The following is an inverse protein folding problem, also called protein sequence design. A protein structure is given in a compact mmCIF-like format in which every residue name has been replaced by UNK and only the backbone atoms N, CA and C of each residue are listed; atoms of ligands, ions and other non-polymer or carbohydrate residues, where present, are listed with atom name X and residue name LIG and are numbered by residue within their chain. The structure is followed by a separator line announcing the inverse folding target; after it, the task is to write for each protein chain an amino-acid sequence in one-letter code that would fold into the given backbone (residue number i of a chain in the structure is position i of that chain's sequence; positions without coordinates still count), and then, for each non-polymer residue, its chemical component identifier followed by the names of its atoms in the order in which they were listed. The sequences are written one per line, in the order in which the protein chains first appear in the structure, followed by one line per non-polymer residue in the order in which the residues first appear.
data_IF_982720824785
#
_entry.id   IF_982720824785
#
_cell.length_a   1.000
_cell.length_b   1.000
_cell.length_c   1.000
_cell.angle_alpha   90.00
_cell.angle_beta   90.00
_cell.angle_gamma   90.00
#
_symmetry.space_group_name_H-M   'P 1'
#
loop_
_entity.id
_entity.type
_entity.pdbx_description
1 polymer ?
#
# COMPACT_ATOMS: atom_id res chain seq x y z
N UNK A 1 27.68 -0.07 -27.71
CA UNK A 1 27.60 0.23 -26.03
C UNK A 1 26.16 0.62 -25.88
N UNK A 2 25.59 -0.33 -25.29
CA UNK A 2 23.57 0.13 -24.59
C UNK A 2 23.88 1.51 -24.10
N UNK A 3 22.53 2.27 -24.69
CA UNK A 3 22.41 3.55 -24.39
C UNK A 3 21.81 3.45 -22.69
N UNK A 4 22.18 4.31 -22.31
CA UNK A 4 22.29 4.40 -20.38
C UNK A 4 20.62 4.99 -20.62
N UNK A 5 19.91 4.06 -19.34
CA UNK A 5 18.43 4.10 -19.37
C UNK A 5 18.28 5.06 -18.81
N UNK A 6 18.65 6.20 -18.19
CA UNK A 6 18.26 8.03 -18.36
C UNK A 6 18.40 8.59 -19.54
N UNK A 7 18.70 7.57 -20.61
CA UNK A 7 18.24 8.73 -22.34
C UNK A 7 16.96 8.43 -22.78
N UNK A 8 16.09 6.96 -22.21
CA UNK A 8 15.28 6.84 -22.80
C UNK A 8 13.96 7.34 -21.48
N UNK A 9 14.34 8.04 -20.33
CA UNK A 9 13.91 8.77 -19.27
C UNK A 9 12.73 9.65 -19.99
N UNK A 10 11.01 9.51 -19.62
CA UNK A 10 10.24 10.48 -19.55
C UNK A 10 10.11 11.03 -18.48
N UNK A 11 10.36 12.31 -18.52
CA UNK A 11 10.78 13.20 -17.29
C UNK A 11 9.35 13.31 -16.54
N UNK A 12 8.28 13.69 -17.43
CA UNK A 12 6.78 13.79 -16.75
C UNK A 12 6.34 12.39 -16.43
N UNK A 13 6.66 11.28 -16.62
CA UNK A 13 6.26 9.94 -16.35
C UNK A 13 6.88 9.86 -14.93
N UNK A 14 8.30 10.12 -15.06
CA UNK A 14 9.41 10.35 -13.76
C UNK A 14 8.85 10.99 -12.37
N UNK A 15 8.40 12.05 -13.13
CA UNK A 15 7.54 13.34 -11.64
C UNK A 15 6.22 12.37 -10.84
N UNK A 16 5.34 12.32 -12.09
CA UNK A 16 4.62 11.16 -11.85
C UNK A 16 4.69 9.42 -11.05
N UNK A 17 5.61 9.22 -11.08
CA UNK A 17 6.22 8.29 -10.39
C UNK A 17 6.37 8.41 -8.69
N UNK A 18 7.27 9.72 -8.68
CA UNK A 18 7.77 9.83 -7.44
C UNK A 18 6.82 10.22 -6.81
N UNK A 19 5.42 11.43 -7.38
CA UNK A 19 4.76 11.18 -6.82
C UNK A 19 3.64 10.41 -6.30
N UNK A 20 3.38 9.60 -6.56
CA UNK A 20 2.68 8.05 -6.27
C UNK A 20 3.59 7.71 -5.16
N UNK A 21 4.62 7.40 -5.46
CA UNK A 21 5.83 6.61 -4.25
C UNK A 21 5.84 7.62 -3.17
N UNK A 22 5.81 9.03 -3.21
CA UNK A 22 5.74 9.73 -1.57
C UNK A 22 4.17 9.80 -1.20
N UNK A 23 3.41 10.03 -2.01
CA UNK A 23 1.81 9.27 -1.26
C UNK A 23 1.96 7.90 -0.70
N UNK A 24 2.42 7.12 -1.64
CA UNK A 24 2.12 5.54 -1.05
C UNK A 24 3.01 4.84 0.30
N UNK A 25 4.22 5.80 0.56
CA UNK A 25 4.92 6.04 1.74
C UNK A 25 4.29 6.71 3.06
N UNK A 26 3.78 7.66 2.53
CA UNK A 26 3.35 8.85 3.48
C UNK A 26 3.26 7.90 4.97
N UNK A 27 3.61 8.23 6.01
CA UNK A 27 3.29 7.26 7.16
C UNK A 27 1.73 7.92 7.56
N UNK A 28 1.21 9.05 7.63
CA UNK A 28 -0.62 9.35 7.39
C UNK A 28 -1.27 9.04 6.80
N UNK A 29 -0.60 8.21 5.63
CA UNK A 29 -1.83 7.46 4.96
C UNK A 29 -2.32 8.54 3.53
N UNK A 30 -1.86 9.60 4.13
CA UNK A 30 -2.59 10.56 3.36
C UNK A 30 -1.64 11.89 3.51
N UNK A 31 -1.80 12.87 2.19
CA UNK A 31 -0.58 13.92 1.88
C UNK A 31 -1.30 15.00 1.06
N UNK A 32 -0.88 16.58 1.62
CA UNK A 32 -1.38 17.05 0.69
C UNK A 32 -0.42 17.95 -0.50
N UNK A 33 -1.43 18.62 -1.04
CA UNK A 33 -0.61 19.07 -2.63
C UNK A 33 0.68 19.90 -2.16
N UNK A 34 0.82 20.91 -1.02
CA UNK A 34 1.84 21.70 -0.28
C UNK A 34 2.71 20.78 0.27
N UNK A 35 2.70 19.77 0.46
CA UNK A 35 3.67 18.69 1.25
C UNK A 35 4.00 18.06 0.14
N UNK A 36 3.65 17.53 -0.86
CA UNK A 36 4.07 17.06 -2.31
C UNK A 36 5.29 17.93 -2.39
N UNK A 37 4.91 19.26 -3.19
CA UNK A 37 5.15 20.22 -3.42
C UNK A 37 6.61 20.44 -3.03
N UNK A 38 6.29 20.65 -1.88
CA UNK A 38 7.70 20.84 -1.36
C UNK A 38 9.00 19.75 -0.83
N UNK A 39 8.04 18.07 -0.49
CA UNK A 39 9.30 17.31 -0.68
C UNK A 39 9.97 17.23 -1.92
N UNK A 40 9.40 17.04 -3.15
CA UNK A 40 9.78 16.79 -4.35
C UNK A 40 10.29 17.78 -5.14
N UNK A 41 10.76 19.16 -4.57
CA UNK A 41 10.85 20.48 -5.02
C UNK A 41 10.00 20.59 -6.77
N UNK A 42 8.96 20.33 -6.72
CA UNK A 42 7.91 20.70 -7.50
C UNK A 42 6.81 21.42 -7.73
N UNK A 43 6.92 22.35 -8.40
CA UNK A 43 5.39 23.56 -8.71
C UNK A 43 4.42 23.00 -8.08
N UNK A 44 3.49 23.46 -7.10
CA UNK A 44 1.98 23.00 -6.60
C UNK A 44 1.19 22.95 -7.71
N UNK A 45 1.26 23.88 -9.50
CA UNK A 45 0.39 23.29 -10.31
C UNK A 45 1.04 21.89 -11.10
N UNK A 46 2.02 21.68 -10.61
CA UNK A 46 2.65 20.46 -11.47
C UNK A 46 2.17 19.52 -10.79
N UNK A 47 2.12 19.30 -9.57
CA UNK A 47 1.51 18.28 -8.32
C UNK A 47 0.09 18.41 -8.36
N UNK A 48 -0.49 19.15 -8.53
CA UNK A 48 -1.84 19.32 -8.66
C UNK A 48 -2.75 18.73 -10.10
N UNK A 49 -1.62 19.00 -10.88
CA UNK A 49 -1.50 18.14 -12.24
C UNK A 49 -1.76 16.89 -12.36
N UNK A 50 -0.51 16.00 -11.68
CA UNK A 50 -0.10 14.88 -11.74
C UNK A 50 -1.24 14.17 -10.57
N UNK A 51 -1.46 14.86 -9.48
CA UNK A 51 -2.62 14.79 -8.72
C UNK A 51 -4.14 13.83 -9.40
N UNK A 52 -4.21 14.98 -10.34
CA UNK A 52 -5.87 14.53 -11.16
C UNK A 52 -5.47 13.61 -12.16
N UNK A 53 -4.41 13.36 -12.79
CA UNK A 53 -4.23 12.58 -13.73
C UNK A 53 -3.81 11.07 -12.72
N UNK A 54 -3.54 10.75 -11.76
CA UNK A 54 -3.23 9.54 -11.00
C UNK A 54 -5.14 9.53 -10.60
N UNK A 55 -5.80 10.46 -10.70
CA UNK A 55 -6.91 10.59 -9.52
C UNK A 55 -8.15 9.53 -10.56
N UNK A 56 -7.79 10.35 -12.07
CA UNK A 56 -8.73 9.75 -12.90
C UNK A 56 -8.10 8.39 -13.64
N UNK A 57 -6.77 7.99 -12.59
CA UNK A 57 -6.73 6.41 -13.07
C UNK A 57 -6.94 5.69 -12.12
N UNK A 58 -7.47 6.25 -10.96
CA UNK A 58 -7.94 5.22 -9.84
C UNK A 58 -6.88 5.17 -8.85
N UNK A 59 -5.84 5.75 -9.15
CA UNK A 59 -4.40 5.25 -8.43
C UNK A 59 -4.34 6.06 -7.36
N UNK A 60 -4.92 6.92 -6.84
CA UNK A 60 -5.05 8.28 -6.25
C UNK A 60 -6.27 8.71 -5.52
N UNK A 61 -6.78 8.95 -4.23
CA UNK A 61 -7.88 9.29 -4.23
C UNK A 61 -8.31 10.70 -3.03
N UNK A 62 -8.69 11.41 -2.73
CA UNK A 62 -8.58 12.30 -2.22
C UNK A 62 -9.63 12.42 -1.51
N UNK A 63 -10.02 13.54 0.10
CA UNK A 63 -10.95 13.08 1.15
C UNK A 63 -12.26 14.02 0.70
N UNK A 64 -12.18 14.39 -0.22
CA UNK A 64 -13.75 15.19 -0.53
C UNK A 64 -13.63 16.82 -0.31
N UNK A 65 -12.82 16.92 -0.03
CA UNK A 65 -12.18 18.17 0.21
C UNK A 65 -11.79 19.11 -1.18
N UNK A 66 -12.60 20.08 -1.33
CA UNK A 66 -12.49 21.34 -2.52
C UNK A 66 -11.41 21.84 -2.11
N UNK A 67 -11.30 22.74 -0.70
CA UNK A 67 -10.13 23.61 -0.46
C UNK A 67 -8.77 22.72 -0.57
N UNK A 68 -8.05 23.11 -1.40
CA UNK A 68 -6.78 22.57 -1.97
C UNK A 68 -5.93 22.49 -0.41
N UNK A 69 -6.10 23.41 0.31
CA UNK A 69 -4.85 23.55 1.59
C UNK A 69 -5.29 22.47 2.80
N UNK A 70 -6.61 21.87 2.20
CA UNK A 70 -7.26 21.25 3.20
C UNK A 70 -7.70 19.33 2.64
N UNK A 71 -7.50 19.57 1.36
CA UNK A 71 -7.32 18.45 0.54
C UNK A 71 -6.29 17.50 0.98
N UNK A 72 -6.10 16.06 0.99
CA UNK A 72 -5.40 15.49 1.45
C UNK A 72 -5.48 14.12 0.41
N UNK A 73 -4.75 13.46 -0.34
CA UNK A 73 -4.44 12.74 -1.48
C UNK A 73 -4.22 11.03 -0.50
N UNK A 74 -4.78 10.41 -0.77
CA UNK A 74 -3.99 8.96 -0.67
C UNK A 74 -4.46 7.74 -1.48
N UNK A 75 -3.46 6.39 -1.11
CA UNK A 75 -3.97 5.55 -2.27
C UNK A 75 -5.50 5.37 -2.68
N UNK A 76 -5.64 5.03 -4.02
CA UNK A 76 -6.84 4.97 -4.79
C UNK A 76 -7.11 3.45 -4.52
N UNK A 77 -8.23 3.29 -5.08
CA UNK A 77 -9.10 1.57 -5.32
C UNK A 77 -8.14 0.82 -6.50
N UNK A 78 -7.73 1.68 -7.21
CA UNK A 78 -7.22 0.78 -8.63
C UNK A 78 -5.66 0.66 -7.93
N UNK A 79 -4.76 1.27 -7.00
CA UNK A 79 -3.50 1.29 -6.33
C UNK A 79 -3.63 -0.61 -5.51
N UNK A 80 -4.60 -0.29 -4.71
CA UNK A 80 -5.32 -1.49 -3.87
C UNK A 80 -5.06 -2.72 -4.85
N UNK A 81 -5.94 -2.56 -6.16
CA UNK A 81 -5.85 -3.69 -6.82
C UNK A 81 -5.00 -4.25 -7.67
N UNK A 82 -3.93 -3.23 -7.86
CA UNK A 82 -2.84 -3.87 -8.43
C UNK A 82 -1.70 -4.28 -7.54
N UNK A 83 -1.82 -4.32 -6.30
CA UNK A 83 -1.05 -4.69 -5.09
C UNK A 83 -1.14 -5.94 -4.91
N UNK A 84 -2.60 -6.41 -4.81
CA UNK A 84 -3.53 -7.87 -4.90
C UNK A 84 -2.60 -8.31 -5.99
N UNK A 85 -3.03 -7.85 -7.02
CA UNK A 85 -2.58 -8.78 -8.44
C UNK A 85 -1.13 -8.96 -8.17
N UNK A 86 -0.16 -8.05 -7.37
CA UNK A 86 1.16 -8.10 -7.83
C UNK A 86 1.53 -9.11 -6.84
N UNK A 87 0.94 -9.46 -5.40
CA UNK A 87 0.93 -10.52 -4.56
C UNK A 87 0.40 -11.94 -5.31
N UNK A 88 -0.63 -12.04 -5.78
CA UNK A 88 -0.84 -12.92 -6.60
C UNK A 88 0.31 -13.48 -7.71
N UNK A 89 1.06 -12.63 -8.49
CA UNK A 89 1.72 -13.63 -9.60
C UNK A 89 3.04 -13.08 -9.34
N UNK A 90 3.46 -12.88 -8.13
CA UNK A 90 5.08 -13.29 -7.57
C UNK A 90 5.83 -14.20 -7.17
N UNK A 91 6.06 -14.76 -8.18
CA UNK A 91 6.69 -16.30 -8.31
C UNK A 91 7.71 -16.94 -7.70
N UNK A 92 7.98 -15.82 -6.92
CA UNK A 92 9.11 -16.20 -5.67
C UNK A 92 9.47 -15.19 -4.82
N UNK A 93 9.77 -15.16 -3.06
CA UNK A 93 9.83 -14.39 -2.00
C UNK A 93 9.00 -13.55 -1.62
N UNK A 94 8.84 -14.04 -0.24
CA UNK A 94 8.25 -13.48 1.28
C UNK A 94 6.98 -12.24 1.09
N UNK A 95 5.73 -13.12 1.16
CA UNK A 95 5.01 -12.48 1.44
C UNK A 95 5.08 -11.71 2.85
N UNK A 96 5.28 -10.74 2.95
CA UNK A 96 5.04 -9.61 3.36
C UNK A 96 3.27 -9.56 4.01
N UNK A 97 2.91 -9.72 5.18
CA UNK A 97 1.22 -9.77 5.26
C UNK A 97 0.53 -8.27 5.46
N UNK A 98 -0.27 -8.37 4.09
CA UNK A 98 -1.40 -7.77 4.04
C UNK A 98 -2.73 -8.38 3.03
N UNK A 99 -3.23 -8.45 3.63
CA UNK A 99 -4.57 -8.86 3.01
C UNK A 99 -5.86 -7.84 4.02
N UNK A 100 -6.51 -6.85 3.82
CA UNK A 100 -7.68 -6.09 4.40
C UNK A 100 -9.31 -6.75 3.57
N UNK A 101 -9.55 -7.33 4.80
CA UNK A 101 -10.46 -7.70 4.57
C UNK A 101 -11.62 -7.09 5.43
N UNK A 102 -12.56 -6.14 4.87
CA UNK A 102 -13.71 -5.72 5.75
C UNK A 102 -14.67 -6.13 6.26
N UNK A 103 -14.26 -7.17 7.17
CA UNK A 103 -15.39 -8.23 7.65
C UNK A 103 -15.67 -7.53 9.26
N UNK A 104 -16.81 -7.26 9.13
CA UNK A 104 -17.41 -7.00 10.75
C UNK A 104 -17.80 -8.23 11.40
N UNK A 105 -16.87 -8.84 12.61
CA UNK A 105 -17.61 -9.56 13.32
C UNK A 105 -18.76 -9.21 14.15
N UNK A 106 -19.22 -7.43 14.67
CA UNK A 106 -19.79 -6.84 15.17
C UNK A 106 -19.47 -5.16 14.97
N UNK A 107 -20.02 -4.38 15.56
CA UNK A 107 -20.12 -3.28 15.32
C UNK A 107 -18.65 -2.67 15.74
N UNK A 108 -17.76 -2.10 15.17
CA UNK A 108 -16.50 -1.27 15.41
C UNK A 108 -15.20 -2.68 16.03
N UNK A 109 -15.27 -3.67 15.22
CA UNK A 109 -14.74 -4.94 15.12
C UNK A 109 -14.09 -4.89 13.78
N UNK A 110 -13.05 -5.05 13.31
CA UNK A 110 -12.24 -5.67 12.22
C UNK A 110 -11.50 -6.59 11.92
N UNK A 111 -11.76 -7.69 11.24
CA UNK A 111 -10.78 -9.02 10.96
C UNK A 111 -9.74 -8.63 9.94
N UNK A 112 -8.94 -8.87 10.51
CA UNK A 112 -7.86 -9.20 9.45
C UNK A 112 -7.29 -10.38 9.52
N UNK A 113 -7.33 -10.94 8.30
CA UNK A 113 -6.58 -12.27 8.19
C UNK A 113 -5.50 -12.20 7.29
N UNK A 114 -4.38 -13.07 7.80
CA UNK A 114 -3.27 -13.03 6.40
C UNK A 114 -2.94 -14.28 6.75
N UNK A 115 -2.76 -14.74 5.14
CA UNK A 115 -2.24 -15.83 4.54
C UNK A 115 -0.67 -15.72 4.26
N UNK A 116 0.05 -16.67 4.64
CA UNK A 116 1.25 -16.72 3.76
C UNK A 116 1.82 -18.10 3.77
N UNK A 117 2.21 -18.16 2.37
CA UNK A 117 2.40 -19.82 1.79
C UNK A 117 4.34 -19.58 2.19
N UNK A 118 4.42 -20.21 2.89
CA UNK A 118 5.76 -20.48 3.07
C UNK A 118 7.05 -21.87 2.83
N UNK A 119 8.32 -21.61 2.50
CA UNK A 119 9.12 -22.54 2.60
C UNK A 119 9.80 -23.64 3.45
N UNK A 120 9.41 -22.35 5.00
CA UNK A 120 10.03 -23.11 5.90
C UNK A 120 9.22 -22.77 7.61
N UNK A 121 8.53 -23.26 8.22
CA UNK A 121 7.47 -23.43 9.03
C UNK A 121 8.17 -22.35 10.53
N UNK A 122 9.27 -22.94 10.91
CA UNK A 122 9.51 -22.56 12.33
C UNK A 122 10.07 -21.45 12.46
N UNK A 123 10.86 -20.89 11.74
CA UNK A 123 11.11 -19.08 11.87
C UNK A 123 9.77 -18.43 11.68
N UNK A 124 9.15 -18.63 10.99
CA UNK A 124 7.82 -17.42 9.94
C UNK A 124 7.09 -17.35 11.41
N UNK A 125 6.71 -18.59 12.01
CA UNK A 125 5.70 -17.68 13.26
C UNK A 125 5.90 -17.01 14.08
N UNK A 126 7.07 -17.05 14.44
CA UNK A 126 7.42 -16.01 15.22
C UNK A 126 7.73 -14.63 14.69
N UNK A 127 8.03 -14.27 13.31
CA UNK A 127 8.44 -13.37 12.78
C UNK A 127 7.08 -13.08 12.41
N UNK A 128 6.11 -13.56 11.85
CA UNK A 128 4.71 -13.11 11.73
C UNK A 128 4.06 -12.30 12.87
N UNK A 129 4.26 -13.63 14.05
CA UNK A 129 3.60 -12.61 15.44
C UNK A 129 4.38 -11.40 16.10
N UNK A 130 5.74 -10.82 15.58
CA UNK A 130 5.89 -9.91 15.53
C UNK A 130 5.47 -8.58 15.16
N UNK A 131 5.39 -8.87 13.67
CA UNK A 131 4.73 -8.18 12.36
C UNK A 131 3.61 -7.75 12.67
N UNK A 132 2.73 -8.68 13.52
CA UNK A 132 1.30 -8.41 13.31
C UNK A 132 0.71 -8.16 14.70
N UNK A 133 2.13 -8.19 16.03
CA UNK A 133 2.23 -7.24 17.10
C UNK A 133 2.18 -6.04 16.66
N UNK A 134 3.42 -5.13 15.59
CA UNK A 134 3.84 -4.26 15.81
C UNK A 134 2.58 -3.41 15.10
N UNK A 135 1.96 -4.22 13.40
CA UNK A 135 1.22 -3.28 13.37
C UNK A 135 -0.20 -3.04 13.46
N UNK A 136 -0.66 -4.17 15.06
CA UNK A 136 -1.44 -3.98 16.26
C UNK A 136 -1.15 -2.88 16.76
N UNK A 137 -0.08 -2.62 17.29
CA UNK A 137 0.10 -1.27 18.15
C UNK A 137 0.21 0.15 17.23
N UNK A 138 0.49 -0.10 15.72
CA UNK A 138 0.72 1.31 15.05
C UNK A 138 -1.29 1.52 14.21
N UNK A 139 -1.57 0.51 14.44
CA UNK A 139 -3.16 1.03 14.28
C UNK A 139 -4.37 1.01 16.10
N UNK A 140 -3.24 1.46 16.70
CA UNK A 140 -4.13 1.07 18.57
C UNK A 140 -5.16 -0.20 18.20
N UNK A 141 -4.83 -1.18 18.10
CA UNK A 141 -5.98 -2.51 17.91
C UNK A 141 -4.95 -2.99 18.84
N UNK A 142 -5.93 -3.78 19.42
CA UNK A 142 -5.34 -5.20 20.29
C UNK A 142 -5.76 -6.52 19.59
N UNK A 143 -4.24 -6.84 19.26
CA UNK A 143 -4.09 -7.86 18.39
C UNK A 143 -4.72 -9.01 19.40
N UNK A 144 -5.77 -10.47 18.81
CA UNK A 144 -6.39 -11.06 19.09
C UNK A 144 -5.81 -12.15 19.28
N UNK A 145 -5.49 -12.91 20.67
CA UNK A 145 -4.00 -13.82 20.41
C UNK A 145 -3.88 -15.05 19.85
N UNK A 146 -5.29 -15.62 19.46
CA UNK A 146 -5.47 -16.30 18.35
C UNK A 146 -5.13 -16.79 16.69
N UNK A 147 -3.65 -16.85 16.48
CA UNK A 147 -3.24 -17.25 15.19
C UNK A 147 -3.48 -18.77 14.93
N UNK A 148 -4.53 -19.22 14.35
CA UNK A 148 -4.78 -20.18 13.79
C UNK A 148 -4.16 -20.63 12.52
N UNK A 149 -2.80 -21.41 12.45
CA UNK A 149 -2.17 -21.79 11.31
C UNK A 149 -3.25 -23.17 10.97
N UNK A 150 -4.02 -22.51 9.62
CA UNK A 150 -4.74 -23.16 8.62
C UNK A 150 -3.26 -24.12 7.73
N UNK A 151 -3.35 -25.38 7.94
CA UNK A 151 -2.41 -26.39 7.34
C UNK A 151 -3.44 -25.98 6.01
N UNK A 152 -2.25 -25.85 4.55
CA UNK A 152 -2.76 -25.94 3.31
C UNK A 152 -3.17 -27.39 3.26
N UNK A 153 -4.78 -27.34 3.03
CA UNK A 153 -5.42 -28.58 2.31
C UNK A 153 -5.34 -28.99 0.99
N UNK A 154 -4.38 -30.24 1.09
CA UNK A 154 -3.91 -30.94 0.48
C UNK A 154 -4.77 -30.93 -0.74
N UNK A 155 -4.67 -30.49 -2.22
CA UNK A 155 -5.31 -30.40 -3.31
C UNK A 155 -4.56 -31.69 -4.14
N UNK A 156 -5.10 -33.11 -3.04
CA UNK A 156 -4.74 -34.04 -3.55
C UNK A 156 -6.19 -34.62 -3.52
N UNK A 157 -6.32 -34.83 -4.67
CA UNK A 157 -7.80 -35.50 -5.88
C UNK A 157 -8.12 -34.82 -7.10
#
# INVERSE_FOLDING_TARGET
MPKAAEEYMIETLARGMRVFALIATSPSNSIGVTEIATTLDLQKNNVFRILKTLEVEGLVSHNGETDADKCRYGLGPKAIELGEWLLIHADKTVVEVVEFFKGADGPGSVKLTATARVENRDDVEEDLRMEASELAGRLAVTPDEGLEVVPATGTDG
#
